data_IF_398971811975
#
_entry.id   IF_398971811975
#
_cell.length_a   1.000
_cell.length_b   1.000
_cell.length_c   1.000
_cell.angle_alpha   90.00
_cell.angle_beta   90.00
_cell.angle_gamma   90.00
#
_symmetry.space_group_name_H-M   'P 1'
#
loop_
_entity.id
_entity.type
_entity.pdbx_description
1 polymer ?
#
# COMPACT_ATOMS: atom_id res chain seq x y z
N UNK A 1 -7.17 17.87 40.32
CA UNK A 1 -5.03 18.15 40.32
C UNK A 1 -4.51 17.28 39.01
N UNK A 2 -4.90 17.81 37.83
CA UNK A 2 -4.47 17.05 37.09
C UNK A 2 -2.22 16.19 36.95
N UNK A 3 -2.64 15.27 36.93
CA UNK A 3 -1.55 14.69 36.72
C UNK A 3 -1.04 14.36 35.57
N UNK A 4 -0.66 15.14 34.60
CA UNK A 4 0.47 15.21 33.56
C UNK A 4 -0.66 16.60 32.26
N UNK A 5 0.12 16.47 31.44
CA UNK A 5 -0.48 17.20 30.38
C UNK A 5 -1.19 16.17 29.24
N UNK A 6 -2.34 16.91 29.13
CA UNK A 6 -3.64 15.84 28.18
C UNK A 6 -3.12 16.18 26.58
N UNK A 7 -1.88 16.35 26.12
CA UNK A 7 -1.78 16.29 24.90
C UNK A 7 -0.69 15.43 24.44
N UNK A 8 -0.34 14.51 25.94
CA UNK A 8 0.76 13.91 25.79
C UNK A 8 0.34 12.32 25.55
N UNK A 9 1.10 11.51 24.97
CA UNK A 9 1.51 10.22 25.14
C UNK A 9 1.11 9.29 26.68
N UNK A 10 2.16 10.08 27.17
CA UNK A 10 2.50 9.52 28.44
C UNK A 10 1.16 10.07 29.62
N UNK A 11 0.45 10.90 28.88
CA UNK A 11 -1.04 11.45 29.79
C UNK A 11 -2.06 9.89 29.41
N UNK A 12 -1.78 9.41 28.08
CA UNK A 12 -3.15 8.12 28.01
C UNK A 12 -2.92 7.21 28.14
N UNK A 13 -1.01 7.01 28.27
CA UNK A 13 -0.61 5.57 28.02
C UNK A 13 0.30 5.11 29.56
N UNK A 14 0.25 5.66 30.77
CA UNK A 14 1.32 5.72 31.49
C UNK A 14 1.70 4.41 32.21
N UNK A 15 0.93 3.39 31.82
CA UNK A 15 1.17 2.15 32.16
C UNK A 15 1.73 1.14 31.66
N UNK A 16 3.32 1.04 31.39
CA UNK A 16 4.34 0.65 30.78
C UNK A 16 3.91 -0.83 30.64
N UNK A 17 3.49 -1.90 31.22
CA UNK A 17 3.29 -3.37 31.24
C UNK A 17 2.04 -3.80 30.41
N UNK A 18 1.26 -2.79 30.01
CA UNK A 18 0.03 -3.33 29.17
C UNK A 18 0.48 -3.08 27.98
N UNK A 19 1.86 -2.28 27.30
CA UNK A 19 2.23 -1.74 26.37
C UNK A 19 3.44 -2.85 26.04
N UNK A 20 4.11 -3.45 26.96
CA UNK A 20 4.97 -4.54 26.05
C UNK A 20 4.67 -5.57 24.92
N UNK A 21 3.32 -6.21 25.58
CA UNK A 21 2.69 -7.44 24.43
C UNK A 21 2.17 -6.84 23.40
N UNK A 22 1.68 -5.28 23.15
CA UNK A 22 1.73 -4.88 21.46
C UNK A 22 2.78 -4.76 20.65
N UNK A 23 3.93 -4.40 21.81
CA UNK A 23 5.33 -4.08 21.23
C UNK A 23 5.44 -5.50 20.28
N UNK A 24 5.80 -6.39 21.56
CA UNK A 24 6.47 -7.37 20.94
C UNK A 24 5.24 -8.52 19.54
N UNK A 25 3.88 -8.20 19.90
CA UNK A 25 3.03 -8.27 18.51
C UNK A 25 4.05 -7.99 17.46
N UNK A 26 4.19 -6.91 17.30
CA UNK A 26 4.73 -6.05 15.84
C UNK A 26 6.18 -6.38 15.49
N UNK A 27 7.23 -7.21 16.64
CA UNK A 27 7.85 -7.87 16.52
C UNK A 27 7.46 -9.45 16.03
N UNK A 28 6.61 -9.70 16.75
CA UNK A 28 6.55 -11.12 15.84
C UNK A 28 6.06 -11.24 14.57
N UNK A 29 5.54 -9.96 14.01
CA UNK A 29 4.93 -9.82 12.44
C UNK A 29 6.57 -9.61 11.21
N UNK A 30 7.53 -8.48 12.26
CA UNK A 30 8.43 -8.51 11.64
C UNK A 30 9.78 -9.37 11.21
N UNK A 31 9.41 -10.37 12.36
CA UNK A 31 10.38 -11.62 12.44
C UNK A 31 9.63 -12.49 11.15
N UNK A 32 8.20 -12.74 11.15
CA UNK A 32 7.84 -13.50 10.24
C UNK A 32 7.95 -13.29 8.89
N UNK A 33 7.77 -11.46 8.74
CA UNK A 33 8.42 -10.96 6.87
C UNK A 33 9.63 -11.23 7.04
N UNK A 34 11.02 -11.18 7.79
CA UNK A 34 11.84 -11.38 7.77
C UNK A 34 12.30 -12.62 7.18
N UNK A 35 11.39 -13.80 7.70
CA UNK A 35 11.68 -14.61 7.07
C UNK A 35 11.17 -15.11 5.67
N UNK A 36 10.14 -14.42 5.18
CA UNK A 36 9.52 -14.53 4.28
C UNK A 36 10.40 -13.91 3.23
N UNK A 37 10.88 -12.38 3.60
CA UNK A 37 11.69 -11.61 2.33
C UNK A 37 13.04 -12.36 2.05
N UNK A 38 13.94 -13.29 3.37
CA UNK A 38 15.03 -14.06 3.10
C UNK A 38 14.56 -15.38 2.37
N UNK A 39 13.57 -15.81 1.82
CA UNK A 39 12.74 -16.81 1.44
C UNK A 39 13.03 -18.11 2.57
N UNK A 40 13.31 -17.73 3.59
CA UNK A 40 13.21 -18.96 5.12
C UNK A 40 14.22 -19.20 5.60
N UNK A 41 15.51 -17.94 5.26
CA UNK A 41 16.60 -18.49 5.79
C UNK A 41 16.72 -17.97 7.58
N UNK A 42 17.16 -18.87 8.42
CA UNK A 42 17.02 -17.99 9.79
C UNK A 42 18.40 -17.06 9.62
N UNK A 43 17.90 -15.52 9.85
CA UNK A 43 18.74 -14.37 9.34
C UNK A 43 19.01 -14.02 10.72
N UNK A 44 19.95 -12.92 11.25
CA UNK A 44 20.76 -13.05 12.26
C UNK A 44 19.57 -11.56 12.82
N UNK A 45 18.85 -11.10 12.12
CA UNK A 45 16.93 -10.11 11.96
C UNK A 45 16.24 -11.03 12.97
N UNK A 46 16.04 -12.35 12.09
CA UNK A 46 15.24 -13.10 13.13
C UNK A 46 15.44 -13.29 14.58
N UNK A 47 16.77 -13.43 14.59
CA UNK A 47 17.54 -13.99 15.96
C UNK A 47 17.39 -12.52 17.02
N UNK A 48 17.74 -11.49 16.41
CA UNK A 48 17.35 -10.00 17.43
C UNK A 48 16.21 -10.06 17.68
N UNK A 49 15.59 -9.98 16.40
CA UNK A 49 13.66 -9.90 17.01
C UNK A 49 13.46 -11.17 17.88
N UNK A 50 13.87 -12.39 17.81
CA UNK A 50 13.39 -13.43 19.21
C UNK A 50 14.33 -12.96 20.17
N UNK A 51 15.89 -12.09 20.24
CA UNK A 51 15.74 -12.24 21.41
C UNK A 51 15.17 -10.59 22.53
N UNK A 52 14.52 -9.82 21.84
CA UNK A 52 13.47 -8.82 21.97
C UNK A 52 12.60 -8.99 22.54
N UNK A 53 11.66 -10.30 21.69
CA UNK A 53 10.49 -10.93 22.33
C UNK A 53 10.44 -11.05 23.70
N UNK A 54 11.91 -12.13 24.08
CA UNK A 54 11.87 -12.81 25.21
C UNK A 54 12.13 -11.67 25.88
N UNK A 55 13.22 -10.49 25.59
CA UNK A 55 13.73 -9.47 26.47
C UNK A 55 12.27 -8.83 26.95
N UNK A 56 11.55 -8.70 26.32
CA UNK A 56 9.78 -7.56 26.70
C UNK A 56 9.09 -8.95 27.74
N UNK A 57 9.59 -10.00 27.39
CA UNK A 57 8.50 -11.09 28.37
C UNK A 57 9.20 -11.48 29.98
N UNK A 58 10.23 -10.56 29.63
CA UNK A 58 10.97 -10.82 31.06
C UNK A 58 12.31 -11.62 31.18
N UNK A 59 12.24 -12.36 29.90
CA UNK A 59 13.66 -13.04 30.04
C UNK A 59 14.41 -12.57 29.94
N UNK A 60 16.31 -13.29 29.56
CA UNK A 60 17.55 -12.53 29.30
C UNK A 60 17.88 -13.47 28.24
N UNK A 61 19.01 -12.96 27.83
CA UNK A 61 20.44 -13.76 27.07
C UNK A 61 19.78 -14.56 26.00
N UNK A 62 20.20 -15.92 26.16
CA UNK A 62 19.81 -17.43 24.87
C UNK A 62 18.13 -17.67 25.57
N UNK A 63 17.62 -17.61 27.06
CA UNK A 63 15.96 -17.76 27.39
C UNK A 63 15.63 -16.97 26.70
N UNK A 64 15.81 -15.83 26.07
CA UNK A 64 14.97 -14.71 25.80
C UNK A 64 14.83 -15.16 24.42
N UNK A 65 16.12 -15.38 23.66
CA UNK A 65 16.72 -15.30 22.21
C UNK A 65 15.31 -16.82 21.78
N UNK A 66 15.75 -17.91 22.66
CA UNK A 66 15.09 -19.24 22.38
C UNK A 66 13.52 -18.84 22.74
N UNK A 67 12.62 -18.27 23.78
CA UNK A 67 11.18 -17.73 23.64
C UNK A 67 10.78 -16.86 23.00
N UNK A 68 11.85 -16.11 22.61
CA UNK A 68 10.61 -15.28 21.10
C UNK A 68 10.81 -16.15 19.74
N UNK A 69 12.13 -16.96 19.26
CA UNK A 69 12.00 -17.79 18.30
C UNK A 69 11.14 -19.08 18.64
N UNK A 70 10.63 -19.54 19.80
CA UNK A 70 9.84 -20.25 20.35
C UNK A 70 8.11 -19.76 19.97
N UNK A 71 7.87 -18.54 20.09
CA UNK A 71 7.09 -17.55 20.11
C UNK A 71 6.79 -17.56 18.46
N UNK A 72 7.95 -17.07 17.75
CA UNK A 72 7.74 -17.09 16.46
C UNK A 72 7.63 -18.95 15.74
N UNK A 73 7.80 -19.37 15.96
CA UNK A 73 8.26 -21.04 15.32
C UNK A 73 7.33 -21.38 16.09
N UNK A 74 6.07 -21.51 17.37
CA UNK A 74 5.55 -22.45 18.03
C UNK A 74 3.94 -21.63 18.32
N UNK A 75 4.55 -20.25 18.01
CA UNK A 75 2.89 -19.58 17.94
C UNK A 75 2.28 -19.94 16.51
N UNK A 76 2.99 -20.13 15.46
CA UNK A 76 2.58 -20.92 14.03
C UNK A 76 1.81 -22.07 14.69
N UNK A 77 2.48 -23.02 15.27
CA UNK A 77 1.91 -24.39 15.67
C UNK A 77 0.70 -24.50 16.58
N UNK A 78 0.10 -23.16 17.57
CA UNK A 78 -0.81 -23.23 18.72
C UNK A 78 -2.16 -22.66 17.88
N UNK A 79 -1.92 -22.00 16.35
CA UNK A 79 -2.82 -21.50 15.37
C UNK A 79 -3.89 -22.36 14.89
N UNK A 80 -3.19 -23.82 15.02
CA UNK A 80 -3.75 -24.99 14.19
C UNK A 80 -3.78 -24.89 12.69
N UNK A 81 -2.53 -26.12 12.28
CA UNK A 81 -3.13 -26.75 11.05
C UNK A 81 -2.32 -26.51 9.51
N UNK A 82 -1.52 -24.37 10.08
CA UNK A 82 -1.49 -23.74 8.67
C UNK A 82 -0.01 -23.33 8.42
N UNK A 83 0.89 -23.83 9.01
CA UNK A 83 2.48 -23.45 9.45
C UNK A 83 3.05 -22.76 8.74
N UNK A 84 2.65 -22.98 7.36
CA UNK A 84 3.33 -22.29 5.97
C UNK A 84 1.81 -21.68 5.21
N UNK A 85 0.72 -21.58 5.41
CA UNK A 85 -0.28 -21.14 5.04
C UNK A 85 -0.97 -19.80 5.75
N UNK A 86 -0.43 -20.44 6.57
CA UNK A 86 -1.16 -18.76 8.07
C UNK A 86 -0.65 -18.62 8.28
N UNK A 87 1.04 -18.26 8.17
CA UNK A 87 1.89 -17.29 8.62
C UNK A 87 1.75 -16.69 6.77
N UNK A 88 1.59 -16.86 5.61
CA UNK A 88 1.06 -16.11 4.51
C UNK A 88 0.04 -15.67 4.71
N UNK A 89 -0.68 -16.22 5.13
CA UNK A 89 -2.53 -15.17 5.53
C UNK A 89 -2.61 -14.07 6.48
N UNK A 90 -1.49 -14.45 7.30
CA UNK A 90 -1.32 -13.06 8.29
C UNK A 90 -0.46 -11.85 7.87
N UNK A 91 0.48 -12.56 7.36
CA UNK A 91 1.38 -11.35 6.12
C UNK A 91 0.90 -10.69 5.25
N UNK A 92 -0.53 -11.64 4.33
CA UNK A 92 -1.27 -11.04 3.60
C UNK A 92 -2.40 -9.83 3.71
N UNK A 93 -2.45 -10.48 5.50
CA UNK A 93 -3.42 -9.21 6.02
C UNK A 93 -2.98 -8.40 6.86
N UNK A 94 -1.79 -8.26 7.56
CA UNK A 94 -1.43 -7.67 8.52
C UNK A 94 -0.38 -6.58 7.96
N UNK A 95 0.51 -7.07 6.51
CA UNK A 95 1.05 -6.63 6.12
C UNK A 95 1.37 -6.18 4.78
N UNK A 96 0.01 -6.87 4.19
CA UNK A 96 -0.46 -6.04 2.65
C UNK A 96 0.24 -7.08 1.69
N UNK A 97 1.02 -8.37 1.87
CA UNK A 97 1.44 -9.23 1.18
C UNK A 97 0.63 -10.00 0.78
N UNK A 98 0.15 -9.07 -0.25
CA UNK A 98 -1.13 -10.11 -1.18
C UNK A 98 -1.10 -10.60 -2.27
N UNK A 99 -1.27 -12.27 -1.99
CA UNK A 99 -1.47 -13.09 -3.27
C UNK A 99 -2.08 -12.46 -4.60
N UNK A 100 -2.66 -11.36 -4.65
CA UNK A 100 -3.99 -10.86 -5.12
C UNK A 100 -3.12 -9.81 -6.00
N UNK A 101 -1.85 -9.93 -6.54
CA UNK A 101 -1.51 -9.45 -7.86
C UNK A 101 -1.90 -9.40 -8.87
N UNK A 102 -2.75 -10.63 -8.92
CA UNK A 102 -4.01 -10.73 -10.51
C UNK A 102 -4.70 -9.81 -9.97
N UNK A 103 -5.78 -9.32 -9.06
CA UNK A 103 -6.33 -8.76 -8.52
C UNK A 103 -5.63 -6.76 -9.04
N UNK A 104 -5.00 -6.74 -8.81
CA UNK A 104 -4.22 -5.20 -8.90
C UNK A 104 -4.45 -4.92 -10.45
N UNK A 105 -4.38 -6.21 -11.24
CA UNK A 105 -4.34 -5.82 -12.85
C UNK A 105 -5.80 -5.34 -12.98
N UNK A 106 -7.10 -6.09 -12.49
CA UNK A 106 -8.28 -5.55 -12.70
C UNK A 106 -8.57 -4.19 -12.43
N UNK A 107 -8.00 -3.78 -10.73
CA UNK A 107 -7.86 -2.68 -10.46
C UNK A 107 -7.27 -1.39 -10.96
N UNK A 108 -5.69 -1.37 -11.65
CA UNK A 108 -5.54 -0.84 -12.67
C UNK A 108 -6.09 -0.01 -13.84
N UNK A 109 -7.20 -1.12 -14.36
CA UNK A 109 -8.39 -0.26 -15.04
C UNK A 109 -9.33 0.71 -14.62
N UNK A 110 -9.10 0.67 -12.93
CA UNK A 110 -10.17 1.51 -12.39
C UNK A 110 -9.05 2.43 -11.58
N UNK A 111 -8.64 3.31 -12.84
CA UNK A 111 -8.01 4.61 -12.17
C UNK A 111 -6.74 5.00 -10.91
N UNK A 112 -5.60 5.32 -11.73
CA UNK A 112 -4.84 5.95 -10.54
C UNK A 112 -5.45 7.29 -9.83
N UNK A 113 -6.68 7.36 -9.81
CA UNK A 113 -6.86 8.65 -9.05
C UNK A 113 -7.07 8.72 -8.07
N UNK A 114 -7.00 9.66 -6.89
CA UNK A 114 -6.78 9.57 -5.63
C UNK A 114 -8.64 8.98 -5.29
N UNK A 115 -8.96 8.27 -4.19
CA UNK A 115 -10.14 7.84 -3.73
C UNK A 115 -10.37 7.49 -2.06
N UNK A 116 -10.35 9.12 -1.36
CA UNK A 116 -10.33 8.72 -0.20
C UNK A 116 -11.13 6.80 0.71
N UNK A 117 -12.20 7.08 0.01
CA UNK A 117 -12.93 5.43 0.23
C UNK A 117 -11.91 4.12 -0.15
N UNK A 118 -11.01 4.30 -0.82
CA UNK A 118 -10.63 2.83 -1.02
C UNK A 118 -9.42 2.66 -0.40
N UNK A 119 -8.64 4.24 -0.06
CA UNK A 119 -7.17 4.41 1.09
C UNK A 119 -8.43 3.72 2.43
N UNK A 120 -9.33 4.30 2.75
CA UNK A 120 -9.79 4.03 4.22
C UNK A 120 -10.65 2.09 4.16
N UNK A 121 -10.61 1.81 3.13
CA UNK A 121 -11.08 0.33 3.17
C UNK A 121 -9.85 -0.38 3.09
N UNK A 122 -8.66 0.40 2.48
CA UNK A 122 -7.45 -0.97 2.88
C UNK A 122 -6.49 -0.53 3.94
N UNK A 123 -7.37 0.68 4.67
CA UNK A 123 -6.64 0.95 6.07
C UNK A 123 -6.91 0.47 7.37
N UNK A 124 -8.05 -0.88 7.16
CA UNK A 124 -8.99 -1.01 8.03
C UNK A 124 -8.05 -2.14 8.52
N UNK A 125 -7.09 -3.16 8.06
CA UNK A 125 -6.35 -3.84 8.24
C UNK A 125 -4.98 -3.84 8.93
N UNK A 126 -4.62 -2.45 8.92
CA UNK A 126 -3.22 -1.88 9.06
C UNK A 126 -3.34 -1.71 10.51
N UNK A 127 -2.03 -1.74 11.31
CA UNK A 127 -1.80 -1.50 13.02
C UNK A 127 -2.62 0.34 13.24
N UNK A 128 -3.03 0.16 14.45
CA UNK A 128 -3.33 1.34 14.74
C UNK A 128 -3.01 1.30 16.67
N UNK A 129 -3.29 2.68 17.31
CA UNK A 129 -2.66 2.82 18.36
C UNK A 129 -4.16 2.03 19.52
N UNK A 130 -3.14 1.18 20.21
CA UNK A 130 -4.27 0.24 21.03
C UNK A 130 -5.16 1.90 21.98
N UNK A 131 -6.20 1.19 22.59
CA UNK A 131 -7.34 2.51 23.50
C UNK A 131 -6.54 2.85 24.91
N UNK A 132 -6.73 4.22 25.23
CA UNK A 132 -6.36 4.89 26.05
C UNK A 132 -6.79 3.82 27.12
N UNK A 133 -5.66 3.99 27.91
CA UNK A 133 -5.33 3.42 29.47
C UNK A 133 -6.08 4.06 30.77
N UNK A 134 -5.77 5.39 30.30
CA UNK A 134 -5.52 6.46 31.92
C UNK A 134 -7.55 6.65 31.83
N UNK A 135 -8.16 6.40 32.85
CA UNK A 135 -9.45 6.51 33.45
C UNK A 135 -9.97 7.83 34.01
N UNK A 136 -8.74 8.62 34.28
CA UNK A 136 -9.02 9.91 35.23
C UNK A 136 -9.09 10.71 34.00
N UNK A 137 -10.31 11.97 34.54
CA UNK A 137 -10.26 13.02 33.65
C UNK A 137 -11.30 13.89 34.02
N UNK A 138 -12.04 14.94 32.90
CA UNK A 138 -13.25 15.82 32.90
C UNK A 138 -14.56 14.45 33.03
N UNK A 139 -15.29 14.75 33.96
CA UNK A 139 -16.73 14.13 33.97
C UNK A 139 -17.04 13.16 32.89
N UNK A 140 -16.94 13.95 31.62
CA UNK A 140 -17.26 13.77 29.97
C UNK A 140 -16.34 11.69 29.96
N UNK A 141 -15.08 12.82 30.29
CA UNK A 141 -13.39 11.67 29.77
C UNK A 141 -13.91 10.22 30.29
N UNK A 142 -14.52 10.61 31.62
CA UNK A 142 -14.40 9.69 32.15
C UNK A 142 -15.99 8.66 31.94
N UNK A 143 -17.04 9.26 31.22
CA UNK A 143 -18.01 8.46 30.68
C UNK A 143 -17.57 8.27 29.72
N UNK A 144 -16.96 8.83 28.69
CA UNK A 144 -16.65 8.03 27.20
C UNK A 144 -15.95 6.80 27.55
N UNK A 145 -14.97 6.84 28.91
CA UNK A 145 -13.87 5.91 29.08
C UNK A 145 -14.36 4.59 29.97
N UNK A 146 -15.92 4.65 30.27
CA UNK A 146 -16.24 3.88 30.68
C UNK A 146 -16.77 2.53 29.65
N UNK A 147 -17.12 3.34 28.20
CA UNK A 147 -17.54 2.93 27.16
C UNK A 147 -16.31 1.57 26.91
N UNK A 148 -15.14 2.69 26.70
CA UNK A 148 -13.76 2.37 25.91
C UNK A 148 -13.91 0.89 26.78
N UNK A 149 -13.62 1.20 28.23
CA UNK A 149 -13.46 -0.41 28.84
C UNK A 149 -14.42 -1.11 28.49
N UNK A 150 -15.34 -1.27 28.20
CA UNK A 150 -16.63 -2.21 27.19
C UNK A 150 -15.33 -2.98 25.69
N UNK A 151 -14.02 -2.34 25.24
CA UNK A 151 -13.88 -2.87 24.56
C UNK A 151 -12.43 -4.25 24.50
N UNK A 152 -13.14 -5.21 23.67
CA UNK A 152 -12.50 -6.32 23.64
C UNK A 152 -11.15 -6.35 22.99
N UNK A 153 -10.00 -6.63 23.77
CA UNK A 153 -8.63 -6.93 23.63
C UNK A 153 -8.28 -7.64 22.46
N UNK A 154 -9.01 -8.67 22.53
CA UNK A 154 -9.05 -10.14 21.75
C UNK A 154 -9.44 -10.05 20.25
N UNK A 155 -10.23 -9.21 20.53
CA UNK A 155 -10.84 -8.90 18.75
C UNK A 155 -10.47 -7.76 18.38
N UNK A 156 -9.80 -7.99 16.81
CA UNK A 156 -9.12 -6.77 15.93
C UNK A 156 -9.82 -5.50 16.35
N UNK A 157 -9.12 -4.49 16.49
CA UNK A 157 -9.87 -2.96 16.65
C UNK A 157 -11.14 -2.59 15.75
N UNK A 158 -10.74 -2.88 14.50
CA UNK A 158 -12.12 -3.00 13.03
C UNK A 158 -13.12 -3.59 13.11
N UNK A 159 -13.11 -4.97 14.14
CA UNK A 159 -14.55 -5.90 14.61
C UNK A 159 -15.86 -5.12 14.88
N UNK A 160 -16.90 -5.21 14.60
CA UNK A 160 -17.91 -4.67 14.38
C UNK A 160 -18.47 -4.58 15.70
N UNK A 161 -18.38 -4.89 16.78
CA UNK A 161 -18.10 -4.71 18.46
C UNK A 161 -17.63 -3.72 19.00
N UNK A 162 -15.82 -3.76 18.64
CA UNK A 162 -15.26 -2.92 19.13
C UNK A 162 -15.39 -1.79 18.62
N UNK A 163 -15.77 -1.29 17.00
CA UNK A 163 -15.95 0.00 16.71
C UNK A 163 -17.10 0.20 16.81
N UNK A 164 -18.66 -0.69 17.17
CA UNK A 164 -19.50 -0.15 17.95
C UNK A 164 -19.41 0.90 19.13
N UNK A 165 -18.26 0.34 20.06
CA UNK A 165 -17.96 0.60 21.42
C UNK A 165 -17.42 2.13 20.91
N UNK A 166 -16.23 2.26 19.98
CA UNK A 166 -15.82 3.43 20.05
C UNK A 166 -16.38 4.43 19.55
N UNK A 167 -17.35 4.60 18.71
CA UNK A 167 -18.69 5.35 18.10
C UNK A 167 -19.62 5.91 19.42
N UNK A 168 -19.80 4.59 19.93
CA UNK A 168 -20.37 5.05 21.42
C UNK A 168 -19.81 5.94 22.39
N UNK A 169 -18.28 5.88 22.58
CA UNK A 169 -17.67 6.62 23.21
C UNK A 169 -17.29 8.20 22.71
N UNK A 170 -17.34 8.38 20.95
CA UNK A 170 -17.71 9.31 20.36
C UNK A 170 -18.23 10.33 20.74
N UNK A 171 -19.64 9.54 21.04
CA UNK A 171 -21.17 10.36 21.00
C UNK A 171 -21.04 10.83 22.41
N UNK A 172 -20.27 10.33 23.62
CA UNK A 172 -20.29 10.96 25.12
C UNK A 172 -19.48 11.65 25.02
N UNK A 173 -18.42 12.41 24.16
CA UNK A 173 -17.43 13.27 24.04
C UNK A 173 -18.04 14.71 23.62
N UNK A 174 -18.74 15.02 23.87
CA UNK A 174 -19.16 16.52 24.00
C UNK A 174 -17.95 17.45 24.52
N UNK A 175 -18.06 18.43 23.60
CA UNK A 175 -17.14 19.62 23.71
C UNK A 175 -17.85 20.49 24.85
N UNK A 176 -19.37 21.00 24.36
CA UNK A 176 -19.74 21.91 24.72
C UNK A 176 -19.81 21.97 26.50
N UNK A 177 -19.26 23.75 26.14
CA UNK A 177 -19.00 24.22 28.24
C UNK A 177 -18.05 23.31 28.63
N UNK A 178 -17.01 23.07 27.90
CA UNK A 178 -15.24 22.63 28.45
C UNK A 178 -14.69 23.93 28.03
N UNK A 179 -13.78 23.97 29.13
CA UNK A 179 -12.59 25.30 28.66
C UNK A 179 -11.56 24.09 28.87
N UNK A 180 -10.54 25.36 28.41
CA UNK A 180 -8.47 24.95 28.78
C UNK A 180 -8.86 23.01 28.45
N UNK A 181 -7.92 22.66 29.55
CA UNK A 181 -7.28 21.68 29.55
C UNK A 181 -8.30 20.28 29.86
N UNK A 182 -9.63 20.70 29.92
CA UNK A 182 -10.48 19.61 29.67
C UNK A 182 -11.31 19.41 28.12
N UNK A 183 -11.43 21.06 27.73
CA UNK A 183 -11.66 20.72 26.63
C UNK A 183 -10.67 20.13 25.40
N UNK A 184 -9.18 20.65 25.67
CA UNK A 184 -7.90 19.26 25.13
C UNK A 184 -8.24 17.96 25.60
N UNK A 185 -8.61 17.80 26.56
CA UNK A 185 -8.38 16.51 27.16
C UNK A 185 -9.18 15.46 25.71
N UNK A 186 -10.34 16.54 25.67
CA UNK A 186 -11.74 15.60 25.44
C UNK A 186 -11.67 15.68 23.64
N UNK A 187 -10.81 16.94 23.00
CA UNK A 187 -10.32 16.64 21.54
C UNK A 187 -9.40 15.38 21.21
N UNK A 188 -8.44 15.27 22.18
CA UNK A 188 -7.15 14.60 21.99
C UNK A 188 -7.59 12.98 22.04
N UNK A 189 -8.80 12.57 22.71
CA UNK A 189 -9.54 11.24 22.97
C UNK A 189 -10.40 11.64 21.21
N UNK A 190 -10.97 12.60 21.14
CA UNK A 190 -11.59 12.55 19.85
C UNK A 190 -10.81 11.99 18.51
N UNK A 191 -9.33 12.60 18.50
CA UNK A 191 -8.76 12.48 17.60
C UNK A 191 -8.55 11.21 17.47
N UNK A 192 -7.99 10.69 18.75
CA UNK A 192 -7.94 8.77 18.81
C UNK A 192 -8.98 7.75 18.23
N UNK A 193 -9.79 8.49 18.98
CA UNK A 193 -11.64 7.81 18.84
C UNK A 193 -11.93 7.67 16.87
N UNK A 194 -11.18 8.96 16.39
CA UNK A 194 -12.16 9.26 15.22
C UNK A 194 -10.85 8.21 14.19
N UNK A 195 -9.86 8.72 14.56
CA UNK A 195 -8.47 7.62 14.10
C UNK A 195 -8.78 6.22 13.70
N UNK A 196 -9.44 5.52 15.04
CA UNK A 196 -9.67 4.30 15.49
C UNK A 196 -10.55 4.10 14.57
N UNK A 197 -11.55 4.79 14.59
CA UNK A 197 -12.49 4.31 13.83
C UNK A 197 -12.67 4.25 12.04
N UNK A 198 -11.27 4.85 12.37
CA UNK A 198 -11.12 5.00 10.62
C UNK A 198 -11.85 6.54 9.73
N UNK A 199 -12.34 7.44 10.46
CA UNK A 199 -12.22 8.93 10.27
C UNK A 199 -11.02 9.86 10.22
N UNK A 200 -10.69 9.39 9.73
CA UNK A 200 -9.37 10.37 9.42
C UNK A 200 -9.89 11.63 8.78
N UNK A 201 -10.10 12.32 8.13
CA UNK A 201 -10.69 13.24 8.10
C UNK A 201 -11.30 13.96 9.38
N UNK A 202 -12.17 13.42 9.67
CA UNK A 202 -12.52 13.90 11.33
C UNK A 202 -11.57 13.94 12.41
N UNK A 203 -10.43 12.65 12.26
CA UNK A 203 -9.59 12.67 13.23
C UNK A 203 -8.49 13.48 12.99
N UNK A 204 -8.05 13.85 11.76
CA UNK A 204 -6.86 15.22 11.53
C UNK A 204 -7.67 16.28 11.84
N UNK A 205 -8.92 16.92 11.57
CA UNK A 205 -9.51 18.14 12.54
C UNK A 205 -9.41 18.37 13.65
N UNK A 206 -9.75 17.19 14.43
CA UNK A 206 -10.21 17.30 16.16
C UNK A 206 -8.12 17.38 16.60
N UNK A 207 -7.18 16.80 15.62
CA UNK A 207 -5.64 16.67 15.90
C UNK A 207 -5.38 17.94 15.68
N UNK A 208 -5.31 18.71 14.92
CA UNK A 208 -5.09 20.34 14.40
C UNK A 208 -5.86 20.98 15.28
N UNK A 209 -7.26 20.84 15.97
CA UNK A 209 -7.57 21.79 16.92
C UNK A 209 -7.01 21.59 18.49
N UNK A 210 -6.96 20.61 18.46
CA UNK A 210 -5.94 20.16 19.77
C UNK A 210 -4.47 20.58 19.98
N UNK A 211 -3.90 20.31 18.93
CA UNK A 211 -2.36 21.33 18.49
C UNK A 211 -2.70 22.36 18.90
N UNK A 212 -3.97 23.67 18.01
CA UNK A 212 -3.69 24.60 18.35
C UNK A 212 -3.92 25.19 19.89
N UNK A 213 -4.97 24.62 20.07
CA UNK A 213 -5.25 24.60 21.70
C UNK A 213 -4.26 24.00 22.74
N UNK A 214 -3.68 23.16 22.51
CA UNK A 214 -2.38 22.97 23.08
C UNK A 214 -1.52 24.25 23.23
N UNK A 215 -1.13 24.22 22.22
CA UNK A 215 0.06 25.74 21.67
C UNK A 215 -0.43 27.40 22.62
N UNK A 216 -1.67 27.19 22.59
CA UNK A 216 -2.63 28.71 23.53
C UNK A 216 -2.32 28.46 25.23
N UNK A 217 -2.55 26.66 25.75
CA UNK A 217 -2.15 26.82 26.87
C UNK A 217 -0.96 26.15 27.18
N UNK A 218 0.15 25.95 26.44
CA UNK A 218 1.58 25.94 26.57
C UNK A 218 2.04 24.71 26.63
N UNK A 219 0.93 23.30 26.69
CA UNK A 219 0.79 22.04 26.63
C UNK A 219 1.74 21.90 25.66
N UNK A 220 2.79 20.38 25.68
CA UNK A 220 2.84 19.22 25.16
C UNK A 220 1.88 18.81 24.20
N UNK A 221 1.70 17.85 23.17
CA UNK A 221 1.02 17.37 21.97
C UNK A 221 1.11 17.01 21.05
N UNK A 222 2.24 15.80 21.25
CA UNK A 222 2.84 14.50 21.22
C UNK A 222 1.41 13.85 20.57
N UNK A 223 0.82 13.07 21.20
CA UNK A 223 -0.03 12.41 20.75
C UNK A 223 -0.85 12.75 19.51
N UNK A 224 -1.69 14.30 19.78
CA UNK A 224 -2.72 14.74 18.39
C UNK A 224 -1.37 14.81 17.12
N UNK A 225 -0.69 15.63 17.46
CA UNK A 225 0.48 15.66 16.11
C UNK A 225 1.02 14.13 15.82
N UNK A 226 1.15 13.01 16.28
CA UNK A 226 1.06 12.05 15.86
C UNK A 226 -0.05 11.69 14.43
N UNK A 227 -1.27 11.99 15.71
CA UNK A 227 -2.47 11.40 14.83
C UNK A 227 -2.98 12.41 13.71
N UNK A 228 -2.45 13.81 13.90
CA UNK A 228 -2.72 14.73 12.62
C UNK A 228 -1.49 13.97 11.53
N UNK A 229 -0.13 13.67 11.72
CA UNK A 229 0.67 13.18 11.07
C UNK A 229 0.23 12.17 10.05
N UNK A 230 -0.52 11.35 10.76
CA UNK A 230 -0.81 9.98 10.26
C UNK A 230 -2.37 10.05 9.20
N UNK A 231 -3.24 10.76 9.62
CA UNK A 231 -4.32 11.14 9.66
C UNK A 231 -4.62 11.95 7.88
N UNK A 232 -4.32 12.54 8.11
CA UNK A 232 -3.28 13.73 7.26
C UNK A 232 -2.94 12.84 5.79
N UNK A 233 -2.36 11.87 5.38
CA UNK A 233 -1.96 11.44 4.82
C UNK A 233 -3.00 10.60 3.85
N UNK A 234 -4.58 10.88 4.25
CA UNK A 234 -5.62 10.62 3.47
C UNK A 234 -6.38 11.52 3.04
N UNK A 235 -5.38 12.73 3.10
CA UNK A 235 -5.86 14.45 2.25
C UNK A 235 -5.65 13.98 0.91
N UNK A 236 -6.17 14.78 -0.05
CA UNK A 236 -6.38 14.28 -1.66
C UNK A 236 -4.57 15.06 -1.61
N UNK A 237 -3.83 15.79 -1.04
CA UNK A 237 -2.65 16.04 -1.75
C UNK A 237 -2.29 16.50 -0.41
N UNK A 238 -1.36 15.00 0.27
CA UNK A 238 -0.70 15.63 1.51
C UNK A 238 0.85 15.91 1.32
N UNK A 239 1.03 17.26 2.25
CA UNK A 239 2.41 17.69 2.20
C UNK A 239 3.52 16.38 3.18
N UNK A 240 3.90 15.80 2.65
CA UNK A 240 4.83 14.43 3.31
C UNK A 240 5.98 15.13 4.05
N UNK A 241 6.16 15.87 3.56
CA UNK A 241 7.59 16.65 3.84
C UNK A 241 7.21 17.97 5.35
N UNK A 242 6.26 18.67 5.49
CA UNK A 242 5.41 18.82 6.36
C UNK A 242 4.70 17.33 7.42
N UNK A 243 3.90 16.83 6.98
CA UNK A 243 3.78 15.80 7.94
C UNK A 243 4.69 14.74 8.50
N UNK A 244 5.75 14.49 7.67
CA UNK A 244 7.15 13.78 8.17
C UNK A 244 7.82 15.12 9.38
N UNK A 245 8.44 15.61 8.61
CA UNK A 245 9.35 17.09 9.58
C UNK A 245 8.84 17.40 10.89
N UNK A 246 7.46 18.23 10.47
CA UNK A 246 7.11 19.07 11.52
C UNK A 246 5.79 18.44 12.59
N UNK A 247 5.46 17.32 12.42
CA UNK A 247 4.54 16.19 13.29
C UNK A 247 4.94 15.37 13.42
N UNK A 248 5.24 13.92 12.74
CA UNK A 248 5.68 13.09 12.97
C UNK A 248 7.01 13.29 13.60
N UNK A 249 7.63 13.59 13.33
CA UNK A 249 9.36 14.13 14.20
C UNK A 249 8.83 14.74 15.64
N UNK A 250 8.08 15.76 15.70
CA UNK A 250 7.91 16.51 16.43
C UNK A 250 7.19 15.32 17.80
N UNK A 251 6.36 14.35 17.41
CA UNK A 251 5.72 14.34 18.35
C UNK A 251 6.65 12.72 19.37
N UNK A 252 7.27 12.36 18.54
CA UNK A 252 8.39 11.77 18.46
C UNK A 252 9.35 12.19 20.02
N UNK A 253 10.38 13.53 19.15
CA UNK A 253 11.57 14.30 19.95
C UNK A 253 10.83 14.79 21.07
N UNK A 254 9.44 15.34 21.16
CA UNK A 254 9.00 16.00 22.36
C UNK A 254 8.69 14.83 23.59
N UNK A 255 8.74 13.57 23.37
CA UNK A 255 8.30 12.68 24.43
C UNK A 255 9.81 11.50 23.86
N UNK A 256 10.74 11.59 24.04
CA UNK A 256 11.81 10.89 23.37
C UNK A 256 11.80 9.26 24.41
N UNK A 257 11.23 9.37 25.43
CA UNK A 257 11.67 8.19 25.99
C UNK A 257 10.26 7.07 26.17
N UNK A 258 9.32 7.87 25.13
CA UNK A 258 7.89 7.22 24.96
C UNK A 258 8.38 5.82 24.52
N UNK A 259 7.89 4.27 25.73
CA UNK A 259 8.11 2.97 24.86
C UNK A 259 7.37 2.94 23.58
N UNK A 260 6.17 4.02 23.42
CA UNK A 260 5.69 3.11 21.82
C UNK A 260 6.16 3.26 20.67
N UNK A 261 7.54 4.13 20.67
CA UNK A 261 7.91 5.10 19.54
C UNK A 261 8.05 3.87 18.62
N UNK A 262 8.43 2.43 18.99
CA UNK A 262 8.45 1.61 17.55
C UNK A 262 7.33 1.35 17.01
N UNK A 263 5.87 1.28 17.76
CA UNK A 263 4.52 1.17 17.39
C UNK A 263 4.32 2.26 16.67
N UNK A 264 4.63 3.95 16.89
CA UNK A 264 4.44 4.83 16.08
C UNK A 264 4.78 5.02 14.62
N UNK A 265 6.29 4.47 14.70
CA UNK A 265 6.95 4.24 13.55
C UNK A 265 6.10 3.11 12.77
N UNK A 266 5.67 2.05 13.25
CA UNK A 266 4.94 1.17 12.62
C UNK A 266 3.63 1.63 11.95
N UNK A 267 2.92 2.31 12.76
CA UNK A 267 1.76 3.08 12.18
C UNK A 267 1.95 3.41 10.92
N UNK A 268 2.80 4.51 10.86
CA UNK A 268 3.23 5.61 10.46
C UNK A 268 3.44 5.16 9.05
N UNK A 269 5.00 4.57 8.93
CA UNK A 269 5.53 3.84 7.86
C UNK A 269 4.41 2.98 6.83
N UNK A 270 3.22 2.21 7.83
CA UNK A 270 2.31 1.47 7.49
C UNK A 270 1.10 2.11 6.47
N UNK A 271 0.68 3.42 6.61
CA UNK A 271 -0.08 4.35 6.31
C UNK A 271 0.51 5.27 5.04
N UNK A 272 1.81 5.35 4.99
CA UNK A 272 3.10 5.92 4.60
C UNK A 272 2.90 5.47 3.18
N UNK A 273 3.12 4.06 3.15
CA UNK A 273 3.37 3.02 1.87
C UNK A 273 1.91 2.53 1.36
N UNK A 274 1.02 2.52 2.04
CA UNK A 274 -0.51 3.05 1.80
C UNK A 274 -0.60 3.93 0.93
N UNK A 275 -0.44 5.05 1.49
CA UNK A 275 -0.50 6.15 0.76
C UNK A 275 -0.06 6.39 -0.76
N UNK A 276 1.67 6.40 -0.42
CA UNK A 276 2.26 6.25 -1.71
C UNK A 276 2.45 4.90 -2.09
N UNK A 277 2.08 4.01 -2.20
CA UNK A 277 2.04 3.13 -2.96
C UNK A 277 2.33 3.61 -4.66
N UNK A 278 4.06 2.61 -5.29
CA UNK A 278 4.11 3.34 -6.84
C UNK A 278 4.89 4.31 -6.46
N UNK A 279 5.30 4.96 -5.39
CA UNK A 279 6.28 6.28 -5.72
C UNK A 279 7.31 6.45 -4.37
N UNK A 280 7.49 5.37 -3.83
CA UNK A 280 8.15 5.21 -2.39
C UNK A 280 9.90 5.45 -1.84
N UNK A 281 9.90 5.82 -2.78
CA UNK A 281 11.88 5.77 -2.80
C UNK A 281 12.14 6.76 -1.82
N UNK A 282 11.83 7.92 -2.02
CA UNK A 282 12.03 9.22 -1.32
C UNK A 282 11.37 9.45 0.05
N UNK A 283 10.17 8.46 0.52
CA UNK A 283 9.80 8.38 1.81
C UNK A 283 10.70 7.23 3.23
N UNK A 284 11.50 6.71 2.49
CA UNK A 284 11.85 6.01 3.72
C UNK A 284 13.24 6.73 3.55
N UNK A 285 13.84 7.06 2.94
CA UNK A 285 14.63 8.25 3.06
C UNK A 285 14.61 9.39 4.51
N UNK A 286 13.55 9.62 4.14
CA UNK A 286 12.75 11.07 4.92
C UNK A 286 12.45 10.20 6.25
N UNK A 287 11.91 9.03 6.51
CA UNK A 287 11.19 8.75 7.69
C UNK A 287 12.56 8.22 8.78
N UNK A 288 13.44 7.94 8.00
CA UNK A 288 15.20 7.39 8.64
C UNK A 288 15.79 8.39 8.56
N UNK A 289 15.81 9.61 8.36
CA UNK A 289 16.25 10.68 9.09
C UNK A 289 15.60 11.50 10.65
N UNK A 290 14.67 10.79 10.51
CA UNK A 290 13.69 10.95 11.51
C UNK A 290 14.22 9.68 12.70
N UNK A 291 14.37 8.76 12.15
CA UNK A 291 15.04 7.77 13.01
C UNK A 291 16.58 7.79 13.49
N UNK A 292 17.10 8.78 13.20
CA UNK A 292 18.73 8.83 13.03
C UNK A 292 19.04 10.10 14.30
N UNK A 293 17.84 10.67 14.92
CA UNK A 293 17.91 11.60 15.82
C UNK A 293 18.25 11.38 17.42
N UNK A 294 19.18 11.57 17.49
CA UNK A 294 19.69 11.52 19.17
C UNK A 294 18.65 10.61 20.16
N UNK A 295 17.80 11.53 20.02
CA UNK A 295 17.32 11.97 21.35
C UNK A 295 16.23 10.55 21.20
N UNK A 296 16.32 9.88 20.17
CA UNK A 296 15.36 8.39 19.82
C UNK A 296 16.67 7.37 20.19
N UNK A 297 17.98 7.36 19.92
CA UNK A 297 18.41 6.42 19.95
C UNK A 297 18.37 4.68 20.82
N UNK A 298 17.82 5.18 21.87
CA UNK A 298 17.45 4.26 22.96
C UNK A 298 16.53 3.34 21.96
N UNK A 299 16.00 3.03 20.82
CA UNK A 299 14.86 2.72 20.02
C UNK A 299 15.20 2.47 18.63
N UNK A 300 16.81 2.42 18.51
CA UNK A 300 17.16 2.60 17.33
C UNK A 300 17.49 1.23 16.86
N UNK A 301 17.37 0.14 17.12
CA UNK A 301 17.59 -1.42 16.40
C UNK A 301 16.19 -1.55 16.21
N UNK A 302 15.01 -1.13 16.94
CA UNK A 302 13.79 -1.11 16.74
C UNK A 302 13.33 -0.63 15.70
N UNK A 303 13.78 0.79 15.66
CA UNK A 303 13.24 1.36 14.59
C UNK A 303 13.90 1.16 13.32
N UNK A 304 14.81 1.22 13.25
CA UNK A 304 16.00 0.55 12.03
C UNK A 304 14.94 -1.05 11.30
N UNK A 305 15.15 -1.51 12.25
CA UNK A 305 14.16 -2.66 11.87
C UNK A 305 12.95 -3.00 11.19
N UNK A 306 11.93 -1.72 12.06
CA UNK A 306 10.76 -1.27 11.43
C UNK A 306 11.03 -1.03 10.21
N UNK A 307 11.53 0.46 9.24
CA UNK A 307 12.06 0.51 8.62
C UNK A 307 12.39 -0.49 6.88
N UNK A 308 13.50 -0.90 7.87
CA UNK A 308 14.48 -2.17 7.37
C UNK A 308 12.46 -3.02 6.04
N UNK A 309 12.41 -3.34 7.03
CA UNK A 309 11.43 -4.62 6.97
C UNK A 309 10.07 -3.97 5.81
N UNK A 310 9.76 -3.15 5.93
CA UNK A 310 9.06 -2.19 5.57
C UNK A 310 9.62 -1.68 3.96
N UNK A 311 10.69 -1.59 3.93
CA UNK A 311 11.48 -1.27 2.78
C UNK A 311 11.68 -2.20 1.62
N UNK A 312 12.23 -3.74 2.42
CA UNK A 312 11.70 -5.13 1.41
C UNK A 312 10.98 -5.75 1.12
N UNK A 313 9.95 -5.32 2.12
CA UNK A 313 8.44 -5.60 1.47
C UNK A 313 8.45 -4.56 0.22
N UNK A 314 8.05 -2.92 0.10
CA UNK A 314 8.25 -2.68 -0.89
C UNK A 314 8.93 -3.19 -2.04
N UNK A 315 10.40 -3.72 -1.73
CA UNK A 315 10.91 -4.38 -3.11
C UNK A 315 10.33 -5.40 -3.57
N UNK A 316 9.81 -6.37 -2.67
CA UNK A 316 9.45 -8.13 -2.74
C UNK A 316 8.35 -7.60 -3.29
N UNK A 317 7.23 -6.76 -3.11
CA UNK A 317 5.93 -6.08 -3.95
C UNK A 317 5.74 -6.07 -5.63
N UNK A 318 6.97 -4.82 -5.69
CA UNK A 318 6.97 -5.29 -7.13
C UNK A 318 7.97 -6.05 -7.81
N UNK A 319 9.10 -6.71 -7.19
CA UNK A 319 9.16 -7.71 -7.89
C UNK A 319 8.17 -8.74 -7.79
N UNK A 320 7.26 -9.34 -7.19
CA UNK A 320 5.69 -10.13 -7.23
C UNK A 320 5.26 -9.90 -8.33
N UNK A 321 5.00 -8.18 -8.40
CA UNK A 321 4.23 -8.03 -9.51
C UNK A 321 4.60 -7.99 -10.57
N UNK A 322 5.42 -7.82 -11.14
CA UNK A 322 6.38 -7.96 -12.47
C UNK A 322 6.41 -9.55 -12.69
N UNK A 323 6.88 -10.48 -11.82
CA UNK A 323 6.65 -11.77 -11.44
C UNK A 323 5.35 -12.75 -12.39
N UNK A 324 4.14 -12.38 -11.34
CA UNK A 324 3.26 -12.73 -11.60
C UNK A 324 2.62 -11.81 -13.01
N UNK A 325 2.66 -11.00 -13.30
CA UNK A 325 2.10 -10.25 -14.80
C UNK A 325 2.46 -10.68 -15.62
N UNK A 326 3.85 -11.02 -15.81
CA UNK A 326 4.95 -11.60 -17.14
C UNK A 326 4.47 -13.55 -17.13
N UNK A 327 4.25 -13.95 -15.83
CA UNK A 327 4.32 -15.39 -15.72
C UNK A 327 3.08 -15.70 -15.63
N UNK A 328 1.72 -14.58 -15.72
CA UNK A 328 0.70 -15.29 -15.85
C UNK A 328 0.25 -16.30 -16.81
N UNK A 329 -0.93 -17.25 -16.83
CA UNK A 329 -1.37 -18.18 -18.06
C UNK A 329 -2.98 -17.08 -18.66
N UNK A 330 -3.40 -16.65 -17.88
CA UNK A 330 -4.44 -15.11 -18.25
C UNK A 330 -4.56 -14.69 -19.40
N UNK A 331 -5.02 -15.28 -20.27
CA UNK A 331 -4.27 -14.75 -21.53
C UNK A 331 -5.76 -13.17 -21.64
N UNK A 332 -6.36 -12.61 -21.16
CA UNK A 332 -6.97 -11.61 -20.82
C UNK A 332 -6.21 -10.85 -19.82
N UNK A 333 -5.00 -10.96 -19.60
CA UNK A 333 -4.07 -10.17 -18.49
C UNK A 333 -2.77 -10.10 -19.65
N UNK A 334 -2.62 -11.36 -20.06
CA UNK A 334 -1.56 -11.12 -20.89
C UNK A 334 -1.29 -10.71 -21.77
N UNK A 335 -2.21 -10.75 -22.99
CA UNK A 335 -2.55 -9.96 -24.15
C UNK A 335 -2.91 -8.65 -24.26
N UNK A 336 -3.14 -7.37 -22.69
CA UNK A 336 -3.22 -6.44 -22.65
C UNK A 336 -2.25 -5.46 -22.32
N UNK A 337 -2.02 -4.86 -23.62
CA UNK A 337 -1.08 -3.63 -23.48
C UNK A 337 -0.91 -3.01 -22.28
N UNK A 338 -1.85 -2.81 -21.68
CA UNK A 338 -1.56 -2.13 -19.76
C UNK A 338 -0.91 -2.96 -19.03
N UNK A 339 -0.88 -4.19 -19.05
CA UNK A 339 -0.03 -5.33 -18.53
C UNK A 339 2.03 -4.66 -18.77
N UNK A 340 2.14 -4.80 -20.16
CA UNK A 340 3.50 -4.14 -20.16
C UNK A 340 3.46 -2.93 -19.65
N UNK A 341 2.67 -2.19 -19.66
CA UNK A 341 2.98 -0.44 -18.95
C UNK A 341 2.80 -1.00 -17.51
N UNK A 342 2.03 -1.63 -16.77
CA UNK A 342 1.80 -2.08 -15.65
C UNK A 342 3.45 -2.73 -14.96
N UNK A 343 4.18 -3.24 -15.56
CA UNK A 343 5.37 -4.26 -15.32
C UNK A 343 6.29 -3.17 -15.60
N UNK A 344 6.45 -2.08 -16.59
CA UNK A 344 7.59 -1.13 -16.64
C UNK A 344 7.55 -0.60 -15.91
N UNK A 345 6.00 -0.04 -14.93
CA UNK A 345 6.40 1.08 -14.16
C UNK A 345 6.94 0.36 -12.66
N UNK A 346 6.04 -0.84 -12.58
CA UNK A 346 6.81 -1.70 -11.54
C UNK A 346 8.20 -1.54 -11.24
N UNK A 347 9.15 -2.02 -12.44
CA UNK A 347 10.52 -2.02 -12.90
C UNK A 347 10.86 -0.98 -12.25
N UNK A 348 10.60 0.37 -13.11
CA UNK A 348 10.84 1.75 -12.33
C UNK A 348 11.09 1.90 -11.05
N UNK A 349 9.82 1.52 -10.37
CA UNK A 349 9.67 1.51 -8.89
C UNK A 349 11.02 1.01 -8.42
N UNK A 350 11.03 -0.52 -8.45
CA UNK A 350 11.69 -2.09 -8.27
C UNK A 350 13.39 -0.87 -8.02
N UNK A 351 13.92 -0.23 -9.47
CA UNK A 351 14.87 0.16 -9.59
C UNK A 351 15.06 0.90 -8.48
N UNK A 352 14.14 2.52 -8.36
CA UNK A 352 14.35 3.13 -7.89
C UNK A 352 14.80 3.00 -6.24
N UNK A 353 13.87 2.03 -5.49
CA UNK A 353 13.99 1.48 -4.61
C UNK A 353 15.59 0.64 -4.06
N UNK A 354 15.99 -0.07 -5.26
CA UNK A 354 17.37 -0.15 -5.48
C UNK A 354 18.40 1.08 -4.91
N UNK A 355 18.30 1.69 -5.77
CA UNK A 355 19.08 3.23 -5.73
C UNK A 355 18.66 4.07 -4.04
N UNK A 356 17.80 4.48 -3.75
CA UNK A 356 17.81 4.87 -2.40
C UNK A 356 18.07 3.83 -1.19
N UNK A 357 18.03 2.44 -1.95
CA UNK A 357 19.02 1.99 -0.17
C UNK A 357 19.50 1.89 0.36
N UNK A 358 21.02 2.62 -0.62
CA UNK A 358 22.35 3.29 -0.07
C UNK A 358 22.16 4.33 0.54
N UNK A 359 21.04 5.28 0.03
CA UNK A 359 20.58 6.34 0.97
C UNK A 359 20.14 6.32 2.28
N UNK A 360 19.31 5.31 2.42
CA UNK A 360 18.98 4.83 4.05
C UNK A 360 19.85 4.06 5.00
N UNK A 361 20.63 3.05 4.05
CA UNK A 361 21.91 2.48 4.83
C UNK A 361 23.04 3.85 5.06
N UNK A 362 23.28 4.77 4.43
CA UNK A 362 24.44 6.00 4.71
C UNK A 362 23.80 6.48 5.96
N UNK A 363 22.17 6.83 5.99
CA UNK A 363 21.56 7.65 7.38
C UNK A 363 22.25 6.62 8.12
N UNK A 364 21.46 5.29 8.48
CA UNK A 364 21.67 4.29 9.80
C UNK A 364 23.20 4.39 9.96
N UNK A 365 24.37 4.49 9.27
CA UNK A 365 25.91 4.62 8.96
C UNK A 365 25.73 5.28 9.85
N UNK A 366 25.24 6.43 9.92
CA UNK A 366 25.65 7.50 10.74
C UNK A 366 25.42 7.87 12.10
N UNK A 367 24.40 6.88 12.78
CA UNK A 367 24.10 6.77 14.07
C UNK A 367 25.28 6.31 14.86
N UNK A 368 25.15 7.28 16.33
CA UNK A 368 25.96 6.51 17.30
C UNK A 368 25.39 5.29 17.81
N UNK A 369 26.36 4.74 17.93
CA UNK A 369 25.42 3.59 18.65
C UNK A 369 26.49 2.37 19.13
N UNK A 370 25.66 0.97 19.40
CA UNK A 370 26.40 -0.21 20.09
C UNK A 370 26.77 -0.74 18.25
N UNK A 371 28.33 -0.48 18.11
CA UNK A 371 28.99 -0.98 16.91
C UNK A 371 28.86 -2.30 16.30
N UNK A 372 28.78 -3.22 16.93
CA UNK A 372 28.84 -4.42 16.70
C UNK A 372 27.40 -4.80 16.24
N UNK A 373 26.69 -4.48 17.15
CA UNK A 373 25.00 -5.41 16.51
C UNK A 373 24.89 -4.25 15.31
N UNK A 374 25.30 -3.03 15.18
CA UNK A 374 24.83 -2.14 14.22
C UNK A 374 25.20 -2.06 12.76
N UNK A 375 26.88 -2.79 12.80
CA UNK A 375 27.54 -3.26 11.77
C UNK A 375 26.84 -4.37 11.21
N UNK A 376 26.25 -5.57 12.09
CA UNK A 376 25.93 -6.42 11.20
C UNK A 376 24.46 -6.26 11.10
N UNK A 377 23.37 -5.33 11.36
CA UNK A 377 22.10 -5.14 10.87
C UNK A 377 22.46 -4.03 9.61
N UNK A 378 23.62 -3.46 9.43
CA UNK A 378 23.57 -2.91 8.17
C UNK A 378 24.45 -3.73 7.16
N UNK A 379 25.05 -5.02 7.74
CA UNK A 379 25.54 -5.64 6.78
C UNK A 379 24.67 -6.56 6.07
N UNK A 380 23.36 -7.00 7.47
CA UNK A 380 22.47 -7.99 7.12
C UNK A 380 21.37 -7.06 5.52
N UNK A 381 21.34 -5.43 6.25
CA UNK A 381 21.00 -4.96 5.09
C UNK A 381 21.10 -4.64 3.89
N UNK A 382 22.87 -4.85 3.69
CA UNK A 382 23.58 -4.51 2.56
C UNK A 382 23.34 -5.82 1.55
N UNK A 383 23.54 -6.93 2.32
CA UNK A 383 23.71 -8.32 1.95
C UNK A 383 21.96 -8.44 1.20
N UNK A 384 21.17 -8.58 1.93
CA UNK A 384 19.63 -8.22 1.30
C UNK A 384 19.55 -7.05 -0.12
N UNK A 385 19.66 -6.09 0.26
CA UNK A 385 19.95 -5.23 -1.32
C UNK A 385 20.84 -5.58 -1.91
N UNK A 386 21.79 -6.38 -2.03
CA UNK A 386 22.78 -7.04 -3.26
C UNK A 386 22.25 -8.23 -3.72
N UNK A 387 21.12 -9.09 -2.95
CA UNK A 387 20.26 -10.39 -3.35
C UNK A 387 19.09 -9.31 -4.52
N UNK A 388 18.50 -8.69 -4.17
CA UNK A 388 17.46 -8.23 -5.25
C UNK A 388 18.29 -7.46 -5.71
N UNK A 389 19.29 -6.59 -5.86
CA UNK A 389 20.20 -5.80 -7.02
C UNK A 389 20.04 -7.02 -8.23
N UNK A 390 21.19 -8.58 -7.84
CA UNK A 390 21.37 -9.42 -8.46
C UNK A 390 19.96 -9.95 -9.19
N UNK A 391 18.71 -9.84 -8.54
CA UNK A 391 17.38 -10.29 -9.38
C UNK A 391 16.80 -9.50 -10.71
N UNK A 392 17.34 -8.37 -10.25
CA UNK A 392 17.17 -7.51 -11.72
C UNK A 392 17.28 -7.67 -13.49
N UNK A 393 18.54 -8.52 -13.07
CA UNK A 393 18.52 -8.99 -14.29
C UNK A 393 17.20 -10.15 -14.99
N UNK A 394 17.11 -10.70 -13.91
CA UNK A 394 15.47 -12.38 -14.31
C UNK A 394 14.42 -11.21 -14.54
N UNK A 395 14.27 -10.21 -13.84
CA UNK A 395 12.82 -9.38 -13.91
C UNK A 395 12.73 -8.70 -15.02
N UNK A 396 13.96 -8.11 -15.71
CA UNK A 396 14.12 -7.57 -16.73
C UNK A 396 13.95 -8.42 -18.39
N UNK A 397 14.65 -9.47 -17.95
CA UNK A 397 14.22 -10.65 -18.77
C UNK A 397 12.99 -11.13 -18.80
N UNK A 398 11.92 -11.22 -18.06
CA UNK A 398 10.89 -11.64 -18.35
C UNK A 398 9.66 -10.58 -18.90
N UNK A 399 9.80 -9.18 -18.24
CA UNK A 399 9.57 -8.23 -19.21
C UNK A 399 10.11 -8.14 -20.51
N UNK A 400 10.87 -8.39 -21.00
CA UNK A 400 11.38 -8.67 -22.66
C UNK A 400 10.49 -10.07 -23.41
N UNK A 401 10.47 -11.15 -22.40
CA UNK A 401 9.20 -12.34 -22.66
C UNK A 401 8.23 -11.72 -23.09
N UNK A 402 7.84 -11.24 -21.86
CA UNK A 402 6.25 -10.31 -22.25
C UNK A 402 6.27 -9.59 -23.80
N UNK A 403 6.83 -8.63 -23.88
CA UNK A 403 7.23 -7.58 -24.72
C UNK A 403 7.05 -8.44 -26.13
N UNK A 404 8.10 -9.48 -26.12
CA UNK A 404 7.95 -10.26 -27.65
C UNK A 404 6.75 -11.27 -28.07
N UNK A 405 6.01 -11.36 -26.41
CA UNK A 405 5.12 -12.39 -27.18
C UNK A 405 3.98 -11.12 -27.32
N UNK A 406 3.39 -10.14 -26.68
CA UNK A 406 2.41 -9.33 -27.20
C UNK A 406 2.64 -8.28 -28.77
N UNK A 407 3.97 -8.30 -28.64
CA UNK A 407 4.30 -8.18 -30.38
C UNK A 407 4.22 -9.05 -31.72
N UNK A 408 4.32 -10.43 -30.88
CA UNK A 408 4.05 -11.72 -31.77
C UNK A 408 2.79 -11.54 -32.23
N UNK A 409 1.79 -11.37 -31.07
CA UNK A 409 0.00 -11.34 -31.11
C UNK A 409 -0.27 -10.06 -32.06
N UNK A 410 0.32 -9.21 -31.78
CA UNK A 410 -0.04 -7.83 -32.58
C UNK A 410 0.20 -8.16 -34.07
N UNK A 411 1.12 -8.76 -34.62
CA UNK A 411 1.70 -8.91 -36.03
C UNK A 411 0.80 -9.96 -36.14
N UNK A 412 0.61 -10.62 -35.60
CA UNK A 412 -0.17 -12.08 -36.09
C UNK A 412 -1.73 -11.48 -36.54
N UNK A 413 -2.54 -11.04 -35.66
CA UNK A 413 -3.32 -9.62 -35.73
C UNK A 413 -3.44 -9.40 -36.91
N UNK A 414 -2.74 -8.34 -36.95
CA UNK A 414 -2.37 -7.29 -38.27
C UNK A 414 -2.51 -8.27 -39.97
N UNK A 415 -1.42 -9.64 -39.65
CA UNK A 415 -1.57 -10.42 -40.58
C UNK A 415 -2.97 -11.19 -41.32
N UNK A 416 -3.75 -11.54 -39.87
CA UNK A 416 -5.33 -12.15 -40.36
C UNK A 416 -5.92 -10.98 -40.99
N UNK A 417 -6.03 -10.07 -40.47
CA UNK A 417 -7.29 -8.70 -40.83
C UNK A 417 -6.50 -8.53 -42.40
N UNK A 418 -5.11 -8.25 -42.48
CA UNK A 418 -4.84 -8.29 -44.30
C UNK A 418 -5.17 -9.51 -44.83
N UNK A 419 -5.26 -10.40 -44.20
CA UNK A 419 -5.49 -11.58 -45.06
C UNK A 419 -7.22 -11.32 -45.81
N UNK A 420 -7.73 -11.24 -44.39
CA UNK A 420 -9.51 -10.61 -44.78
C UNK A 420 -9.67 -9.84 -45.39
N UNK A 421 -9.35 -8.99 -45.23
CA UNK A 421 -9.15 -7.57 -46.36
C UNK A 421 -8.68 -7.74 -47.53
N UNK A 422 -7.74 -8.79 -48.02
CA UNK A 422 -7.03 -9.02 -49.19
C UNK A 422 -8.49 -10.02 -49.71
N UNK A 423 -8.87 -10.26 -48.81
CA UNK A 423 -9.99 -12.01 -49.61
C UNK A 423 -11.64 -11.16 -49.45
N UNK A 424 -11.87 -9.83 -48.97
CA UNK A 424 -13.14 -9.49 -49.12
C UNK A 424 -13.18 -8.27 -50.20
N UNK A 425 -11.38 -7.67 -50.62
CA UNK A 425 -11.48 -7.33 -51.90
C UNK A 425 -11.49 -8.02 -52.99
N UNK A 426 -11.06 -9.07 -53.13
CA UNK A 426 -11.17 -10.23 -53.83
C UNK A 426 -12.78 -10.19 -53.88
N UNK A 427 -13.07 -10.68 -52.98
CA UNK A 427 -14.89 -11.19 -53.37
C UNK A 427 -15.65 -9.98 -54.05
N UNK A 428 -15.72 -9.23 -53.14
CA UNK A 428 -15.88 -7.68 -53.90
C UNK A 428 -15.53 -7.42 -55.95
N UNK A 429 -14.27 -7.65 -56.23
CA UNK A 429 -14.03 -7.43 -57.33
C UNK A 429 -15.15 -8.53 -58.07
N UNK A 430 -15.45 -9.98 -57.57
CA UNK A 430 -15.46 -10.61 -58.64
C UNK A 430 -16.97 -10.39 -58.53
N UNK A 431 -18.15 -10.28 -57.58
CA UNK A 431 -19.12 -9.81 -57.02
C UNK A 431 -20.10 -8.59 -58.33
N UNK A 432 -19.04 -7.52 -57.89
CA UNK A 432 -18.56 -6.39 -59.08
C UNK A 432 -19.15 -7.19 -60.47
N UNK A 433 -17.54 -7.97 -61.14
CA UNK A 433 -17.77 -8.36 -62.29
C UNK A 433 -19.16 -9.68 -62.41
N UNK A 434 -19.79 -10.06 -61.74
CA UNK A 434 -20.81 -10.85 -61.82
C UNK A 434 -22.18 -9.59 -61.95
N UNK A 435 -21.91 -8.81 -61.67
CA UNK A 435 -23.29 -7.89 -61.66
C UNK A 435 -22.98 -7.27 -62.84
N UNK A 436 -21.87 -6.71 -63.15
CA UNK A 436 -21.62 -6.06 -65.21
C UNK A 436 -22.07 -6.86 -65.97
N UNK A 437 -21.68 -8.27 -65.90
CA UNK A 437 -21.72 -9.70 -66.60
C UNK A 437 -23.39 -9.20 -66.58
N UNK A 438 -24.05 -9.57 -65.67
CA UNK A 438 -25.60 -9.87 -65.41
C UNK A 438 -26.13 -8.59 -66.98
N UNK A 439 -26.03 -7.15 -65.84
CA UNK A 439 -26.40 -6.03 -66.52
C UNK A 439 -25.86 -6.03 -68.35
N UNK A 440 -24.73 -6.55 -68.99
CA UNK A 440 -24.08 -6.63 -70.08
C UNK A 440 -25.37 -7.58 -71.15
N UNK A 441 -25.57 -9.27 -70.04
CA UNK A 441 -26.53 -10.00 -70.71
C UNK A 441 -28.15 -9.17 -71.09
N UNK A 442 -28.63 -8.99 -70.00
CA UNK A 442 -29.83 -7.80 -69.75
C UNK A 442 -29.68 -7.11 -71.09
N UNK A 443 -28.96 -6.21 -71.04
CA UNK A 443 -28.69 -5.25 -72.30
C UNK A 443 -28.65 -5.87 -73.57
N UNK A 444 -28.14 -7.33 -73.81
CA UNK A 444 -28.16 -7.88 -75.15
C UNK A 444 -29.63 -8.42 -74.81
N UNK A 445 -30.27 -9.17 -74.25
CA UNK A 445 -31.83 -9.36 -74.58
C UNK A 445 -32.67 -8.53 -74.71
N UNK A 446 -32.59 -7.20 -73.98
CA UNK A 446 -33.38 -5.80 -74.35
C UNK A 446 -33.01 -5.77 -76.19
N UNK A 447 -31.33 -5.35 -76.20
CA UNK A 447 -31.05 -5.10 -77.90
C UNK A 447 -31.69 -6.46 -79.02
N UNK A 448 -31.71 -7.41 -78.64
CA UNK A 448 -32.44 -8.82 -79.54
C UNK A 448 -33.59 -8.30 -79.36
N UNK A 449 -34.62 -8.30 -78.82
CA UNK A 449 -35.86 -8.44 -78.31
C UNK A 449 -36.44 -6.75 -79.01
N UNK A 450 -35.82 -5.95 -79.24
CA UNK A 450 -36.02 -4.71 -79.93
C UNK A 450 -35.58 -5.06 -81.93
N UNK A 451 -34.65 -5.53 -81.47
CA UNK A 451 -34.40 -5.59 -83.25
C UNK A 451 -35.21 -6.77 -83.27
N UNK A 452 -35.61 -7.45 -82.84
CA UNK A 452 -36.83 -8.63 -83.76
C UNK A 452 -38.06 -7.76 -83.13
N UNK A 453 -39.14 -6.75 -82.55
CA UNK A 453 -40.28 -6.07 -82.90
C UNK A 453 -39.93 -4.90 -83.87
N UNK A 454 -38.38 -4.24 -84.03
CA UNK A 454 -38.24 -2.69 -85.11
C UNK A 454 -37.54 -3.41 -86.02
N UNK A 455 -37.60 -4.37 -87.14
CA UNK A 455 -36.83 -4.72 -87.91
C UNK A 455 -36.40 -3.56 -88.40
N UNK A 456 -34.83 -3.15 -88.38
CA UNK A 456 -34.71 -2.02 -89.73
C UNK A 456 -34.75 -1.86 -90.73
N UNK A 457 -35.99 -1.02 -91.15
CA UNK A 457 -36.11 -0.94 -92.50
C UNK A 457 -34.68 0.15 -92.81
N UNK A 458 -33.97 -0.04 -93.65
CA UNK A 458 -33.28 0.36 -94.55
C UNK A 458 -34.22 1.36 -95.29
N UNK A 459 -33.80 2.77 -94.85
CA UNK A 459 -34.43 3.75 -95.38
C UNK A 459 -33.69 3.97 -96.64
N UNK A 460 -33.66 3.68 -98.20
CA UNK A 460 -32.90 4.21 -98.98
C UNK A 460 -32.76 5.53 -99.06
N UNK A 461 -31.88 6.52 -99.18
CA UNK A 461 -31.89 7.85 -98.86
C UNK A 461 -32.22 8.39 -100.40
N UNK A 462 -33.48 8.81 -100.55
CA UNK A 462 -33.32 9.27 -102.21
C UNK A 462 -32.40 10.86 -102.19
N UNK A 463 -32.03 10.94 -102.98
CA UNK A 463 -31.35 12.37 -103.03
C UNK A 463 -32.00 13.46 -103.38
N UNK A 464 -32.45 14.79 -102.71
CA UNK A 464 -33.29 15.97 -103.12
C UNK A 464 -31.92 16.43 -102.70
N UNK A 465 -32.07 17.33 -104.11
CA UNK A 465 -31.13 18.26 -104.97
C UNK A 465 -32.09 20.16 -104.58
N UNK A 466 -31.15 20.50 -103.76
CA UNK A 466 -31.87 21.94 -103.79
C UNK A 466 -32.48 22.78 -105.19
N UNK A 467 -33.11 23.11 -104.79
CA UNK A 467 -33.22 25.25 -105.13
C UNK A 467 -34.36 25.19 -103.61
#
# INVERSE_FOLDING_TARGET
MWAGEPGTFDYFYSEPSTIGWIIAGIFAIIAAATIFLTGGVASPIVVSTGTFIGNTAGLSGIAATNYGLALLGGGAIASGGFGMIGGVALLTTTLGFSTDVVFDFAISKASSAYSYYKLVEESKNLLTLPPPLRSTGSDRYEKAFLKIKEFRKEDPVNSNFNQSILKEAINLSSLDGLEDKDELQIRVLLSYLNFATNEYKEAAIQSDLSIRLARKLEEIRTLPAFLFAVSSLYEESPDFKLLNENYFKYALMAEPNNDLIPLLFSIYLSHVELRFKGSTSSYFTQVAEVATEEKINKYFDQVFSIILINYFKSLKIEQQRISSLCLTDNLTIKDSKDTLSAVKKSLSEYNSLLSDGQSVLIKFSSVNGNEDEKIRQINDFKQLLDMYTGDSARLNSLILSLKEYQENITKYSDNIKRTYDSQDESNRSLLIWYVISFLVLLMLVVYIKIKKTYPFRSYSIKTFKKK
#
